data_IF_864318814926
#
_entry.id   IF_864318814926
#
_cell.length_a   1.000
_cell.length_b   1.000
_cell.length_c   1.000
_cell.angle_alpha   90.00
_cell.angle_beta   90.00
_cell.angle_gamma   90.00
#
_symmetry.space_group_name_H-M   'P 1'
#
loop_
_entity.id
_entity.type
_entity.pdbx_description
1 polymer ?
#
# COMPACT_ATOMS: atom_id res chain seq x y z
N UNK A 1 -9.96 1.64 -4.25
CA UNK A 1 -10.90 0.58 -3.27
C UNK A 1 -10.84 1.99 -2.12
N UNK A 2 -11.56 0.98 -1.14
CA UNK A 2 -11.57 1.67 0.33
C UNK A 2 -12.84 2.74 0.50
N UNK A 3 -12.75 3.48 1.66
CA UNK A 3 -13.82 4.55 2.27
C UNK A 3 -14.57 5.81 0.73
N UNK A 4 -15.72 4.97 0.07
CA UNK A 4 -16.00 5.97 -0.70
C UNK A 4 -15.93 7.58 -0.39
N UNK A 5 -15.69 8.25 -1.44
CA UNK A 5 -15.96 9.79 -1.29
C UNK A 5 -15.06 10.30 -0.52
N UNK A 6 -14.54 9.61 0.55
CA UNK A 6 -13.19 10.17 1.07
C UNK A 6 -12.10 11.15 0.95
N UNK A 7 -11.19 10.64 0.11
CA UNK A 7 -10.16 11.40 -0.61
C UNK A 7 -10.45 12.82 -0.74
N UNK A 8 -11.79 13.30 -2.09
CA UNK A 8 -11.72 14.36 -2.00
C UNK A 8 -12.31 15.62 -0.74
N UNK A 9 -13.21 14.75 0.00
CA UNK A 9 -12.98 15.37 1.71
C UNK A 9 -12.10 15.44 2.25
N UNK A 10 -10.65 15.16 1.57
CA UNK A 10 -9.38 15.56 2.72
C UNK A 10 -8.70 16.13 2.06
N UNK A 11 -9.08 16.30 0.83
CA UNK A 11 -8.35 16.83 -0.16
C UNK A 11 -7.21 18.02 0.47
N UNK A 12 -8.00 19.10 1.35
CA UNK A 12 -7.52 20.19 2.09
C UNK A 12 -6.03 19.83 2.84
N UNK A 13 -6.14 18.74 3.44
CA UNK A 13 -5.15 18.07 3.82
C UNK A 13 -4.16 17.43 3.43
N UNK A 14 -4.29 16.95 2.28
CA UNK A 14 -3.31 16.24 1.19
C UNK A 14 -2.68 17.41 0.68
N UNK A 15 -0.91 16.86 0.44
CA UNK A 15 -0.15 17.63 0.70
C UNK A 15 1.07 16.89 -1.10
N UNK A 16 1.04 17.78 -1.79
CA UNK A 16 2.13 17.48 -3.05
C UNK A 16 2.93 16.83 -2.43
N UNK A 17 3.35 15.54 -2.99
CA UNK A 17 4.80 15.32 -2.63
C UNK A 17 5.50 14.26 -3.68
N UNK A 18 6.44 14.31 -4.46
CA UNK A 18 7.57 13.27 -4.79
C UNK A 18 7.78 12.06 -4.72
N UNK A 19 7.51 11.09 -5.40
CA UNK A 19 8.24 9.90 -4.99
C UNK A 19 9.90 9.54 -4.44
N UNK A 20 10.27 10.75 -4.95
CA UNK A 20 11.54 11.04 -4.83
C UNK A 20 12.09 11.64 -3.07
N UNK A 21 10.87 12.24 -2.50
CA UNK A 21 11.32 12.53 -1.07
C UNK A 21 11.11 11.30 -0.27
N UNK A 22 10.90 10.01 -0.99
CA UNK A 22 11.17 8.57 -0.09
C UNK A 22 12.64 8.21 -0.45
N UNK A 23 13.45 8.60 -1.13
CA UNK A 23 14.52 7.83 -1.61
C UNK A 23 15.93 7.91 -0.40
N UNK A 24 15.69 6.36 0.14
CA UNK A 24 16.59 6.17 1.44
C UNK A 24 15.87 5.84 2.21
N UNK A 25 14.20 5.81 2.28
CA UNK A 25 13.27 5.60 3.32
C UNK A 25 12.90 4.16 3.21
N UNK A 26 13.03 3.69 4.05
CA UNK A 26 11.45 2.63 4.18
C UNK A 26 10.35 2.52 4.30
N UNK A 27 9.80 2.09 3.29
CA UNK A 27 8.20 2.12 3.01
C UNK A 27 7.42 0.49 2.57
N UNK A 28 6.42 0.51 3.01
CA UNK A 28 5.20 -0.06 3.23
C UNK A 28 4.44 -0.29 1.76
N UNK A 29 4.33 -0.89 1.00
CA UNK A 29 3.97 -0.82 0.02
C UNK A 29 2.58 -1.94 -0.42
N UNK A 30 1.22 -1.62 -0.80
CA UNK A 30 0.20 -2.15 -0.39
C UNK A 30 0.42 -2.98 -2.34
N UNK A 31 0.71 -4.27 -2.16
CA UNK A 31 0.87 -5.21 -3.26
C UNK A 31 -0.63 -5.49 -4.11
N UNK A 32 -1.43 -5.56 -3.59
CA UNK A 32 -2.69 -5.58 -3.45
C UNK A 32 -3.00 -4.79 -4.28
N UNK A 33 -3.04 -3.47 -3.78
CA UNK A 33 -3.59 -2.48 -4.85
C UNK A 33 -3.20 -2.40 -6.10
N UNK A 34 -1.45 -2.61 -6.19
CA UNK A 34 -0.61 -2.60 -7.30
C UNK A 34 -1.29 -3.84 -8.74
N UNK A 35 -1.17 -4.90 -7.65
CA UNK A 35 -1.38 -6.32 -8.73
C UNK A 35 -2.96 -5.88 -9.39
N UNK A 36 -3.78 -5.12 -8.91
CA UNK A 36 -5.18 -5.30 -9.06
C UNK A 36 -5.28 -3.63 -9.91
N UNK A 37 -4.52 -2.88 -9.98
CA UNK A 37 -3.91 -2.18 -11.09
C UNK A 37 -4.25 -2.40 -12.61
N UNK A 38 -2.97 -3.24 -12.57
CA UNK A 38 -2.49 -3.83 -13.74
C UNK A 38 -3.83 -4.96 -14.27
N UNK A 39 -4.49 -5.46 -13.55
CA UNK A 39 -5.34 -6.19 -13.95
C UNK A 39 -6.57 -6.00 -13.63
N UNK A 40 -6.74 -4.86 -13.21
CA UNK A 40 -8.42 -4.09 -12.76
C UNK A 40 -9.03 -3.91 -14.26
N UNK A 41 -8.44 -4.07 -15.62
CA UNK A 41 -8.71 -4.32 -17.02
C UNK A 41 -9.15 -5.27 -17.71
N UNK A 42 -9.03 -6.29 -16.60
CA UNK A 42 -9.07 -8.07 -16.68
C UNK A 42 -10.18 -8.44 -15.90
N UNK A 43 -10.84 -7.86 -14.52
CA UNK A 43 -11.95 -8.72 -13.80
C UNK A 43 -11.26 -10.09 -12.99
N UNK A 44 -10.48 -9.82 -12.64
CA UNK A 44 -9.71 -10.50 -12.33
C UNK A 44 -9.36 -10.84 -10.77
N UNK A 45 -9.75 -11.89 -10.02
CA UNK A 45 -9.47 -12.53 -8.87
C UNK A 45 -7.87 -12.96 -8.39
N UNK A 46 -7.57 -11.71 -7.37
CA UNK A 46 -6.26 -12.43 -7.20
C UNK A 46 -6.25 -13.48 -6.53
N UNK A 47 -5.46 -14.57 -6.79
CA UNK A 47 -5.74 -16.22 -6.08
C UNK A 47 -4.58 -15.79 -5.69
N UNK A 48 -4.04 -16.95 -4.30
CA UNK A 48 -3.22 -17.35 -3.46
C UNK A 48 -1.75 -17.47 -4.86
N UNK A 49 -1.90 -18.41 -5.89
CA UNK A 49 -0.86 -18.72 -6.56
C UNK A 49 -0.04 -17.35 -6.90
N UNK A 50 -1.24 -16.44 -7.84
CA UNK A 50 -0.59 -14.81 -8.25
C UNK A 50 0.26 -14.42 -6.87
N UNK A 51 -0.34 -14.37 -5.54
CA UNK A 51 0.59 -13.67 -4.61
C UNK A 51 1.79 -14.69 -4.41
N UNK A 52 1.95 -16.05 -4.68
CA UNK A 52 2.95 -16.69 -4.08
C UNK A 52 4.14 -16.43 -5.37
N UNK A 53 3.59 -16.22 -6.52
CA UNK A 53 4.18 -15.65 -7.74
C UNK A 53 5.06 -14.72 -7.68
N UNK A 54 4.51 -13.71 -7.30
CA UNK A 54 4.68 -12.15 -6.61
C UNK A 54 6.20 -12.80 -5.62
N UNK A 55 5.89 -13.28 -4.60
CA UNK A 55 6.71 -13.42 -3.48
C UNK A 55 8.14 -14.33 -4.15
N UNK A 56 8.14 -15.36 -4.99
CA UNK A 56 9.31 -16.11 -5.53
C UNK A 56 9.84 -14.76 -6.06
N UNK A 57 9.54 -13.91 -7.09
CA UNK A 57 10.20 -12.42 -7.72
C UNK A 57 10.74 -11.82 -6.53
N UNK A 58 10.11 -11.51 -5.92
CA UNK A 58 10.68 -10.77 -4.43
C UNK A 58 11.54 -11.61 -3.44
N UNK A 59 11.79 -12.70 -3.78
CA UNK A 59 12.75 -13.26 -3.15
C UNK A 59 14.39 -13.29 -3.99
N UNK A 60 13.88 -13.12 -5.10
CA UNK A 60 14.79 -13.32 -6.01
C UNK A 60 15.69 -12.18 -6.74
N UNK A 61 14.69 -11.12 -6.54
CA UNK A 61 15.42 -9.41 -6.24
C UNK A 61 15.84 -8.78 -4.54
N UNK A 62 15.86 -10.17 -3.66
CA UNK A 62 16.27 -9.40 -2.55
C UNK A 62 15.35 -8.26 -1.63
N UNK A 63 14.14 -8.39 -2.11
CA UNK A 63 13.54 -7.15 -1.53
C UNK A 63 12.27 -7.81 -0.56
N UNK A 64 12.55 -7.49 0.70
CA UNK A 64 11.57 -7.87 1.63
C UNK A 64 10.14 -7.94 1.67
N UNK A 65 9.24 -8.70 2.11
CA UNK A 65 8.28 -9.04 2.27
C UNK A 65 7.33 -9.39 3.83
N UNK A 66 6.38 -9.12 3.68
CA UNK A 66 5.48 -9.64 4.77
C UNK A 66 4.04 -9.75 3.88
N UNK A 67 3.56 -11.04 4.63
CA UNK A 67 2.37 -11.64 4.39
C UNK A 67 0.95 -11.69 5.76
N UNK A 68 0.20 -10.38 5.49
CA UNK A 68 -0.36 -9.98 6.83
C UNK A 68 -1.31 -11.39 7.06
N UNK A 69 -1.16 -11.70 8.38
CA UNK A 69 -2.27 -12.55 9.15
C UNK A 69 -3.68 -12.76 8.40
N UNK A 70 -4.03 -10.86 8.38
CA UNK A 70 -5.81 -11.01 7.94
C UNK A 70 -5.24 -9.98 6.77
N UNK A 71 -5.55 -8.62 7.06
CA UNK A 71 -5.65 -7.08 6.32
C UNK A 71 -4.39 -6.32 6.25
N UNK A 72 -3.79 -6.64 4.84
CA UNK A 72 -2.45 -5.67 4.89
C UNK A 72 -2.94 -3.82 5.37
N UNK A 73 -3.94 -3.84 5.07
CA UNK A 73 -4.27 -2.03 5.46
C UNK A 73 -3.73 -2.13 7.14
N UNK A 74 -4.15 -2.90 7.96
CA UNK A 74 -4.10 -3.08 9.38
C UNK A 74 -2.32 -3.49 9.41
N UNK A 75 -2.06 -4.12 8.58
CA UNK A 75 -0.42 -4.85 9.08
C UNK A 75 0.51 -3.42 8.88
N UNK A 76 0.19 -2.84 7.20
CA UNK A 76 1.13 -1.59 7.15
C UNK A 76 0.79 -0.38 8.15
N UNK A 77 -0.29 0.06 8.74
CA UNK A 77 -0.82 0.77 9.43
C UNK A 77 0.14 0.48 10.84
N UNK A 78 0.49 -0.72 11.54
CA UNK A 78 0.87 -1.40 12.31
C UNK A 78 2.53 -0.77 12.38
N UNK A 79 3.21 -1.50 10.89
CA UNK A 79 4.59 -0.97 10.36
C UNK A 79 4.65 0.55 10.79
N UNK A 80 3.74 1.09 10.06
CA UNK A 80 3.99 2.65 10.49
C UNK A 80 3.88 3.10 11.60
N UNK A 81 2.87 2.75 12.55
CA UNK A 81 2.57 3.56 14.19
C UNK A 81 4.00 3.20 14.66
N UNK A 82 4.63 1.76 14.32
CA UNK A 82 5.69 1.31 15.15
C UNK A 82 6.95 1.82 14.82
N UNK A 83 6.81 2.40 13.68
CA UNK A 83 8.58 3.17 12.99
C UNK A 83 8.72 2.34 12.29
N UNK A 84 8.61 1.62 12.35
CA UNK A 84 9.72 -0.05 10.89
C UNK A 84 9.08 0.76 9.57
N UNK A 85 8.51 1.78 9.08
CA UNK A 85 8.21 2.09 8.11
C UNK A 85 8.01 3.37 8.17
N UNK A 86 8.60 4.79 6.89
CA UNK A 86 8.51 5.69 7.40
C UNK A 86 7.41 6.91 6.65
N UNK A 87 6.29 5.58 5.61
CA UNK A 87 5.33 6.09 4.93
C UNK A 87 4.41 4.55 4.38
N UNK A 88 3.45 4.66 3.87
CA UNK A 88 2.79 3.54 3.35
C UNK A 88 2.30 3.88 1.96
N UNK A 89 2.62 3.22 0.83
CA UNK A 89 2.21 3.81 -0.52
C UNK A 89 0.97 2.47 -0.72
N UNK A 90 -0.12 3.33 -1.34
CA UNK A 90 -1.39 2.54 -1.79
C UNK A 90 -2.40 3.73 -2.12
N UNK A 91 -3.33 3.02 -2.70
CA UNK A 91 -4.70 3.77 -2.84
C UNK A 91 -5.87 3.47 -2.99
N UNK A 92 -5.68 2.47 -1.38
CA UNK A 92 -6.65 2.35 -0.66
C UNK A 92 -6.70 3.47 0.54
N UNK A 93 -7.96 3.92 0.66
CA UNK A 93 -8.26 5.25 1.84
C UNK A 93 -8.46 4.58 3.21
N UNK A 94 -8.76 3.40 3.52
CA UNK A 94 -9.16 2.95 4.35
C UNK A 94 -8.09 2.64 5.46
N UNK A 95 -6.71 2.91 5.36
CA UNK A 95 -5.90 3.28 6.17
C UNK A 95 -6.01 4.36 6.85
N UNK A 96 -6.47 5.33 6.52
CA UNK A 96 -7.00 6.45 7.09
C UNK A 96 -7.70 6.38 8.50
N UNK A 97 -8.49 5.48 7.87
CA UNK A 97 -9.24 5.37 8.67
C UNK A 97 -8.57 4.31 10.67
N UNK A 98 -7.63 3.57 9.74
CA UNK A 98 -6.96 2.48 10.55
C UNK A 98 -6.04 3.61 11.26
N UNK A 99 -5.71 4.65 11.27
CA UNK A 99 -4.81 5.84 11.75
C UNK A 99 -3.51 6.33 11.47
N UNK A 100 -3.57 4.97 9.74
CA UNK A 100 -1.63 5.40 9.32
C UNK A 100 -1.23 6.78 9.51
N UNK A 101 0.13 7.27 9.74
CA UNK A 101 0.10 8.65 9.87
C UNK A 101 1.12 9.06 8.61
N UNK A 102 1.35 8.63 7.86
CA UNK A 102 1.96 9.42 6.51
C UNK A 102 1.49 8.01 5.24
N UNK A 103 0.50 8.57 4.18
CA UNK A 103 0.00 7.71 3.24
C UNK A 103 0.75 8.27 2.07
N UNK A 104 1.48 7.95 1.04
CA UNK A 104 1.75 8.08 -0.34
C UNK A 104 0.59 8.00 -1.23
N UNK A 105 -0.36 8.44 -1.73
CA UNK A 105 -1.21 7.71 -2.84
C UNK A 105 -1.07 8.72 -4.46
N UNK A 106 -1.26 8.11 -5.06
CA UNK A 106 -0.83 8.67 -7.19
C UNK A 106 -2.29 9.93 -7.24
N UNK A 107 -3.04 9.89 -6.92
CA UNK A 107 -4.96 10.53 -6.75
C UNK A 107 -4.08 12.10 -7.01
#
# INVERSE_FOLDING_TARGET
>A
MGIQGLLPLLKSMMKPMHIKDLEGCCVAIDTYSWLHKEFYQKAVDISPSIAHELIQVLKQENISYVVAPYEADAQMTFLAISKQVEAVITEDSDLIAFGCPRIWASC
#
